data_IF_313549677712
#
_entry.id   IF_313549677712
#
_cell.length_a   1.000
_cell.length_b   1.000
_cell.length_c   1.000
_cell.angle_alpha   90.00
_cell.angle_beta   90.00
_cell.angle_gamma   90.00
#
_symmetry.space_group_name_H-M   'P 1'
#
loop_
_entity.id
_entity.type
_entity.pdbx_description
1 polymer ?
#
# COMPACT_ATOMS: atom_id res chain seq x y z
N UNK A 1 -9.47 -6.27 -21.36
CA UNK A 1 -10.39 -5.76 -20.98
C UNK A 1 -10.85 -4.67 -19.53
N UNK A 2 -10.63 -3.43 -19.36
CA UNK A 2 -10.38 -3.05 -18.08
C UNK A 2 -11.90 -3.39 -17.13
N UNK A 3 -11.48 -3.39 -15.81
CA UNK A 3 -11.70 -3.86 -14.90
C UNK A 3 -12.64 -2.34 -14.20
N UNK A 4 -14.12 -2.20 -14.99
CA UNK A 4 -14.81 -1.09 -14.16
C UNK A 4 -15.11 -1.23 -12.68
N UNK A 5 -14.54 -0.30 -11.87
CA UNK A 5 -14.83 -0.09 -10.46
C UNK A 5 -16.25 -0.83 -9.69
N UNK A 6 -16.35 -2.11 -8.70
CA UNK A 6 -17.59 -2.41 -8.81
C UNK A 6 -18.01 -0.80 -7.88
N UNK A 7 -19.47 -0.53 -8.14
CA UNK A 7 -19.91 0.53 -7.33
C UNK A 7 -20.21 -0.30 -5.71
N UNK A 8 -19.59 0.05 -4.89
CA UNK A 8 -19.16 -0.41 -3.40
C UNK A 8 -21.07 -0.40 -2.72
N UNK A 9 -21.54 1.50 -3.20
CA UNK A 9 -22.82 1.24 -2.75
C UNK A 9 -23.88 0.46 -3.31
N UNK A 10 -23.66 0.53 -4.80
CA UNK A 10 -24.47 -0.43 -5.22
C UNK A 10 -24.73 -1.95 -5.19
N UNK A 11 -23.59 -2.37 -4.52
CA UNK A 11 -23.49 -3.56 -4.16
C UNK A 11 -23.78 -3.90 -2.37
N UNK A 12 -23.96 -2.98 -1.58
CA UNK A 12 -24.14 -2.72 -0.56
C UNK A 12 -25.64 -2.86 -0.48
N UNK A 13 -26.09 -1.64 -0.78
CA UNK A 13 -27.68 -1.59 -0.41
C UNK A 13 -28.37 -1.56 -1.60
N UNK A 14 -28.03 -2.47 -3.07
CA UNK A 14 -28.98 -2.18 -4.06
C UNK A 14 -29.08 -1.43 -5.07
N UNK A 15 -29.65 -1.34 -6.19
CA UNK A 15 -29.97 -0.54 -7.27
C UNK A 15 -31.27 0.21 -7.07
N UNK A 16 -32.17 0.00 -6.09
CA UNK A 16 -33.58 0.89 -5.80
C UNK A 16 -33.02 1.95 -4.72
N UNK A 17 -32.13 1.89 -4.01
CA UNK A 17 -31.48 3.16 -2.81
C UNK A 17 -31.06 4.06 -3.26
N UNK A 18 -29.74 2.81 -4.40
CA UNK A 18 -29.06 3.95 -4.85
C UNK A 18 -29.66 5.43 -5.69
N UNK A 19 -31.00 4.54 -6.49
CA UNK A 19 -31.64 6.18 -7.29
C UNK A 19 -32.16 6.72 -6.51
N UNK A 20 -32.80 6.68 -5.34
CA UNK A 20 -33.39 7.69 -4.44
C UNK A 20 -32.86 8.83 -3.63
N UNK A 21 -31.36 8.47 -3.83
CA UNK A 21 -30.56 9.58 -3.33
C UNK A 21 -28.91 9.36 -4.05
N UNK A 22 -28.93 9.89 -4.88
CA UNK A 22 -27.72 9.54 -5.99
C UNK A 22 -26.58 10.59 -5.44
N UNK A 23 -27.19 11.65 -4.94
CA UNK A 23 -26.39 12.79 -4.24
C UNK A 23 -25.85 11.93 -2.50
N UNK A 24 -26.16 11.51 -2.24
CA UNK A 24 -25.40 10.86 -1.16
C UNK A 24 -24.29 9.52 -1.62
N UNK A 25 -25.12 8.84 -2.79
CA UNK A 25 -24.21 7.56 -2.96
C UNK A 25 -23.06 7.67 -3.98
N UNK A 26 -23.52 9.39 -4.66
CA UNK A 26 -21.98 10.15 -5.27
C UNK A 26 -21.02 10.71 -4.67
N UNK A 27 -21.54 11.00 -3.19
CA UNK A 27 -20.97 11.75 -2.07
C UNK A 27 -20.22 10.53 -1.43
N UNK A 28 -20.70 9.55 -1.25
CA UNK A 28 -20.28 8.02 -0.56
C UNK A 28 -18.83 7.67 -1.39
N UNK A 29 -19.76 7.35 -2.98
CA UNK A 29 -18.49 7.19 -3.73
C UNK A 29 -16.98 8.17 -3.82
N UNK A 30 -17.37 8.66 -3.86
CA UNK A 30 -16.50 10.27 -4.08
C UNK A 30 -15.22 9.78 -2.79
N UNK A 31 -16.19 9.77 -1.53
CA UNK A 31 -15.70 9.15 -0.53
C UNK A 31 -14.42 7.98 -0.42
N UNK A 32 -15.12 7.38 -0.73
CA UNK A 32 -14.34 5.90 -1.42
C UNK A 32 -13.75 5.88 -2.15
N UNK A 33 -13.59 7.19 -3.41
CA UNK A 33 -12.22 7.52 -3.99
C UNK A 33 -10.96 7.93 -3.30
N UNK A 34 -11.40 8.93 -2.38
CA UNK A 34 -10.14 8.86 -1.80
C UNK A 34 -9.55 8.03 -1.19
N UNK A 35 -9.81 6.58 -0.71
CA UNK A 35 -9.17 5.40 -0.87
C UNK A 35 -8.27 4.54 -1.74
N UNK A 36 -7.56 4.42 -2.78
CA UNK A 36 -7.43 3.87 -4.06
C UNK A 36 -6.68 2.48 -3.41
N UNK A 37 -8.03 1.79 -2.98
CA UNK A 37 -7.93 0.29 -2.87
C UNK A 37 -6.30 -0.79 -2.77
N UNK A 38 -5.76 -0.02 -4.38
CA UNK A 38 -4.64 -0.77 -5.01
C UNK A 38 -3.71 -0.13 -4.65
N UNK A 39 -2.95 1.02 -4.13
CA UNK A 39 -2.26 1.98 -3.60
C UNK A 39 -0.99 0.80 -2.16
N UNK A 40 0.24 0.81 -2.56
CA UNK A 40 0.81 0.11 -1.41
C UNK A 40 0.68 0.17 -0.01
N UNK A 41 0.27 -0.20 1.06
CA UNK A 41 0.07 -0.47 2.26
C UNK A 41 1.37 -0.78 2.94
N UNK A 42 2.17 -1.72 2.16
CA UNK A 42 3.18 -2.49 2.86
C UNK A 42 4.23 -2.50 1.97
N UNK A 43 5.47 -2.55 1.98
CA UNK A 43 6.56 -2.81 1.56
C UNK A 43 6.65 -4.49 1.70
N UNK A 44 7.12 -4.79 0.30
CA UNK A 44 7.64 -6.42 0.38
C UNK A 44 8.67 -7.38 1.10
N UNK A 45 8.31 -7.86 2.32
CA UNK A 45 9.10 -9.17 3.09
C UNK A 45 10.68 -8.59 2.10
N UNK A 46 10.64 -8.99 0.77
CA UNK A 46 11.81 -9.16 -0.01
C UNK A 46 13.20 -7.94 -0.19
N UNK A 47 11.75 -6.54 -0.26
CA UNK A 47 12.71 -5.42 -0.22
C UNK A 47 13.32 -5.69 1.35
N UNK A 48 12.44 -5.49 2.03
CA UNK A 48 12.84 -5.23 3.33
C UNK A 48 14.25 -6.19 4.08
N UNK A 49 14.13 -7.32 3.43
CA UNK A 49 15.65 -8.02 3.65
C UNK A 49 16.55 -7.57 2.81
N UNK A 50 16.21 -6.68 1.56
CA UNK A 50 17.51 -5.96 1.18
C UNK A 50 18.13 -5.06 2.34
N UNK A 51 17.49 -4.20 2.94
CA UNK A 51 17.60 -3.37 3.53
C UNK A 51 18.26 -4.00 5.11
N UNK A 52 18.08 -5.01 5.25
CA UNK A 52 18.77 -5.44 6.54
C UNK A 52 20.68 -6.37 6.08
N UNK A 53 20.34 -6.39 4.43
CA UNK A 53 21.59 -6.65 4.32
C UNK A 53 22.48 -5.46 3.65
N UNK A 54 22.50 -4.22 4.15
CA UNK A 54 22.99 -3.27 3.93
C UNK A 54 24.45 -3.10 4.56
N UNK A 55 25.77 -2.56 3.94
CA UNK A 55 26.81 -2.89 4.82
C UNK A 55 27.04 -2.00 5.71
N UNK A 56 26.41 -0.78 6.37
CA UNK A 56 26.37 -0.13 7.42
C UNK A 56 25.40 -1.03 8.57
N UNK A 57 24.34 -1.70 8.05
CA UNK A 57 23.87 -2.54 9.09
C UNK A 57 24.50 -3.46 9.52
N UNK A 58 25.39 -4.36 8.64
CA UNK A 58 25.94 -5.47 8.80
C UNK A 58 27.24 -4.71 9.81
N UNK A 59 28.25 -3.99 9.33
CA UNK A 59 28.86 -3.40 10.18
C UNK A 59 28.36 -2.54 11.51
N UNK A 60 27.25 -2.28 11.75
CA UNK A 60 26.63 -2.12 13.20
C UNK A 60 26.39 -3.48 14.30
N UNK A 61 26.13 -4.64 13.08
CA UNK A 61 25.68 -5.71 13.83
C UNK A 61 27.23 -6.26 14.03
N UNK A 62 28.24 -6.30 13.52
CA UNK A 62 29.50 -6.53 13.71
C UNK A 62 29.93 -5.86 15.04
N UNK A 63 29.71 -4.47 15.20
CA UNK A 63 30.33 -3.87 16.84
C UNK A 63 29.22 -4.19 17.61
N UNK A 64 27.91 -4.54 17.20
CA UNK A 64 27.62 -5.17 18.38
C UNK A 64 28.04 -6.87 18.96
N UNK A 65 28.68 -7.60 17.89
CA UNK A 65 29.03 -9.00 18.40
C UNK A 65 30.21 -8.46 19.14
N UNK A 66 31.43 -7.74 18.90
CA UNK A 66 32.43 -7.39 19.57
C UNK A 66 32.34 -6.56 20.48
N UNK A 67 31.54 -5.71 20.96
CA UNK A 67 31.22 -4.90 22.06
C UNK A 67 30.99 -5.80 23.09
N UNK A 68 31.59 -5.67 24.09
CA UNK A 68 30.92 -6.58 25.89
C UNK A 68 29.86 -5.24 26.61
N UNK A 69 29.74 -3.89 26.10
CA UNK A 69 28.89 -3.55 26.98
C UNK A 69 27.79 -3.22 26.62
N UNK A 70 26.91 -4.10 27.69
CA UNK A 70 25.44 -3.88 26.96
C UNK A 70 24.84 -2.63 26.98
N UNK A 71 25.02 -1.02 27.54
CA UNK A 71 24.39 -0.03 26.91
C UNK A 71 24.62 0.31 25.25
N UNK A 72 26.00 0.22 25.44
CA UNK A 72 26.00 -0.07 23.78
C UNK A 72 25.50 -0.39 22.98
N UNK A 73 25.59 -2.32 22.81
CA UNK A 73 24.88 -2.82 22.40
C UNK A 73 23.42 -2.36 22.64
N UNK A 74 22.52 -2.22 23.27
CA UNK A 74 21.38 -1.66 22.94
C UNK A 74 21.33 -0.28 22.42
N UNK A 75 22.11 0.62 22.46
CA UNK A 75 21.72 1.62 21.79
C UNK A 75 22.16 1.44 19.98
N UNK A 76 23.35 0.71 19.83
CA UNK A 76 23.06 0.21 18.60
C UNK A 76 22.38 -0.84 17.62
N UNK A 77 21.57 -1.59 18.78
CA UNK A 77 20.05 -2.24 18.15
C UNK A 77 18.55 -1.22 17.92
N UNK A 78 19.28 -0.33 18.68
CA UNK A 78 17.96 0.96 18.73
C UNK A 78 17.99 1.66 17.22
N UNK A 79 19.60 1.78 17.02
CA UNK A 79 19.99 2.90 15.73
C UNK A 79 19.35 1.51 13.94
N UNK A 80 19.84 0.89 14.30
CA UNK A 80 19.68 -0.43 13.23
C UNK A 80 18.36 -0.49 13.06
N UNK A 81 16.94 -0.57 14.34
CA UNK A 81 16.13 -0.35 13.89
C UNK A 81 15.72 0.94 12.86
N UNK A 82 15.89 1.86 14.22
CA UNK A 82 15.45 3.25 13.33
C UNK A 82 15.94 3.59 12.18
N UNK A 83 17.05 3.18 11.32
CA UNK A 83 17.40 3.16 10.10
C UNK A 83 16.92 2.27 9.17
N UNK A 84 16.47 0.90 9.34
CA UNK A 84 15.47 -0.25 8.47
C UNK A 84 13.93 0.90 8.81
N UNK A 85 13.26 1.45 10.19
CA UNK A 85 12.16 1.51 9.80
C UNK A 85 11.84 3.22 8.87
N UNK A 86 13.22 3.93 8.93
CA UNK A 86 13.14 4.96 7.68
C UNK A 86 13.28 4.38 6.51
N UNK A 87 13.86 3.33 6.16
CA UNK A 87 14.51 2.79 4.82
C UNK A 87 12.55 2.23 4.25
N UNK A 88 12.11 1.39 5.19
CA UNK A 88 10.79 0.78 4.82
C UNK A 88 9.75 2.51 4.69
N UNK A 89 9.80 3.12 5.58
CA UNK A 89 9.16 4.41 5.35
C UNK A 89 9.48 5.17 4.08
N UNK A 90 10.57 5.76 3.49
CA UNK A 90 10.56 5.80 2.13
C UNK A 90 10.56 5.47 0.98
N UNK A 91 10.38 4.04 1.22
CA UNK A 91 10.37 3.00 0.24
C UNK A 91 8.80 3.03 0.10
N UNK A 92 7.96 3.36 0.88
CA UNK A 92 6.83 2.97 0.83
C UNK A 92 6.18 4.19 0.18
N UNK A 93 6.80 5.47 0.58
CA UNK A 93 6.41 6.58 -0.16
C UNK A 93 6.92 6.68 -1.64
N UNK A 94 7.70 6.17 -1.77
CA UNK A 94 8.20 6.10 -3.03
C UNK A 94 7.26 4.99 -3.89
N UNK A 95 6.92 4.03 -3.29
CA UNK A 95 6.17 2.74 -3.90
C UNK A 95 4.57 3.69 -4.20
N UNK A 96 4.16 4.44 -3.01
CA UNK A 96 3.10 5.31 -3.28
C UNK A 96 2.85 6.12 -4.40
N UNK A 97 4.28 7.03 -4.82
CA UNK A 97 4.41 7.86 -5.52
C UNK A 97 4.38 7.32 -6.87
N UNK A 98 5.06 6.15 -7.01
CA UNK A 98 5.13 5.64 -8.54
C UNK A 98 3.42 4.70 -9.16
N UNK A 99 2.69 4.39 -7.94
CA UNK A 99 1.45 4.27 -8.22
C UNK A 99 0.51 5.09 -8.21
N UNK A 100 0.86 6.17 -7.69
CA UNK A 100 -0.28 7.52 -7.82
C UNK A 100 -0.09 7.93 -9.30
N UNK A 101 1.10 7.88 -9.77
CA UNK A 101 1.43 8.45 -10.84
C UNK A 101 0.92 7.62 -12.49
N UNK A 102 1.22 6.21 -11.78
CA UNK A 102 0.44 5.34 -13.20
C UNK A 102 -1.04 5.43 -12.95
N UNK A 103 -1.56 5.40 -11.87
CA UNK A 103 -2.95 5.60 -11.95
C UNK A 103 -3.56 6.73 -12.13
N UNK A 104 -2.92 7.93 -11.89
CA UNK A 104 -3.33 9.28 -12.70
C UNK A 104 -3.36 8.99 -14.34
N UNK A 105 -2.52 8.87 -14.59
CA UNK A 105 -1.92 8.23 -16.21
C UNK A 105 -2.94 7.47 -16.49
N UNK A 106 -3.69 6.03 -16.26
CA UNK A 106 -4.41 5.58 -16.77
C UNK A 106 -6.23 6.26 -16.79
N UNK A 107 -5.82 6.88 -14.92
CA UNK A 107 -7.35 7.63 -15.28
C UNK A 107 -7.92 8.54 -16.30
N UNK A 108 -6.77 9.14 -17.24
CA UNK A 108 -6.50 9.98 -18.01
C UNK A 108 -7.15 9.29 -19.19
N UNK A 109 -6.70 8.22 -19.27
CA UNK A 109 -7.32 7.20 -20.25
C UNK A 109 -8.76 6.29 -20.06
N UNK A 110 -9.19 6.66 -18.98
CA UNK A 110 -10.47 6.38 -18.95
C UNK A 110 -10.07 4.52 -18.12
N UNK A 111 -9.43 4.14 -17.76
CA UNK A 111 -8.76 2.71 -17.42
C UNK A 111 -8.33 2.82 -15.91
N UNK A 112 -8.79 1.86 -15.18
CA UNK A 112 -8.47 1.58 -13.99
C UNK A 112 -6.83 0.93 -13.93
N UNK A 113 -6.07 1.59 -12.78
CA UNK A 113 -4.69 1.13 -12.27
C UNK A 113 -4.98 -0.28 -11.20
N UNK A 114 -4.63 -1.50 -12.07
CA UNK A 114 -3.97 -2.47 -11.12
C UNK A 114 -3.62 -2.30 -9.90
N UNK A 115 -3.90 -3.55 -8.27
CA UNK A 115 -3.65 -3.24 -7.63
C UNK A 115 -2.24 -3.62 -7.46
N UNK A 116 -1.83 -2.92 -6.89
CA UNK A 116 0.06 -2.75 -6.33
C UNK A 116 0.42 -4.13 -5.39
N UNK A 117 1.59 -4.19 -5.31
CA UNK A 117 2.44 -5.37 -4.43
C UNK A 117 1.89 -4.93 -3.36
N UNK A 118 1.65 -5.20 -1.96
CA UNK A 118 1.49 -4.98 -1.02
C UNK A 118 0.10 -3.99 -0.56
N UNK A 119 -0.88 -3.86 -1.56
CA UNK A 119 -2.00 -3.57 -1.28
C UNK A 119 -2.79 -4.50 -0.24
N UNK A 120 -3.66 -4.13 0.78
CA UNK A 120 -4.66 -5.13 1.27
C UNK A 120 -5.90 -4.80 0.89
N UNK A 121 -6.15 -3.77 -0.08
CA UNK A 121 -7.96 -3.65 -0.29
C UNK A 121 -7.99 -4.60 -1.15
N UNK A 122 -9.32 -4.42 -1.75
CA UNK A 122 -10.07 -5.62 -2.58
C UNK A 122 -9.83 -5.97 -3.88
N UNK A 123 -8.88 -6.01 -4.53
CA UNK A 123 -7.95 -6.04 -5.50
C UNK A 123 -7.50 -7.49 -5.24
N UNK A 124 -7.92 -7.96 -4.84
CA UNK A 124 -8.06 -9.82 -4.88
C UNK A 124 -9.54 -10.32 -5.36
N UNK A 125 -10.77 -9.10 -4.74
CA UNK A 125 -12.08 -9.29 -5.43
C UNK A 125 -12.63 -9.10 -6.44
N UNK A 126 -11.89 -8.02 -7.09
CA UNK A 126 -11.91 -7.97 -8.22
C UNK A 126 -12.08 -8.67 -9.74
N UNK A 127 -11.97 -9.86 -9.55
CA UNK A 127 -12.25 -11.25 -10.35
C UNK A 127 -13.49 -11.94 -10.05
N UNK A 128 -13.81 -11.49 -8.65
CA UNK A 128 -14.72 -12.40 -7.86
C UNK A 128 -16.74 -11.46 -8.76
N UNK A 129 -16.14 -10.06 -8.33
CA UNK A 129 -17.19 -8.96 -9.03
C UNK A 129 -17.10 -9.10 -10.77
N UNK A 130 -16.30 -9.15 -11.65
CA UNK A 130 -16.63 -9.96 -12.53
C UNK A 130 -17.83 -11.28 -12.95
N UNK A 131 -18.10 -12.06 -11.87
CA UNK A 131 -18.24 -13.24 -11.62
C UNK A 131 -19.86 -13.34 -11.45
N UNK A 132 -19.54 -11.55 -11.05
CA UNK A 132 -21.28 -11.47 -10.67
C UNK A 132 -22.33 -10.56 -11.07
N UNK A 133 -21.52 -10.21 -12.30
CA UNK A 133 -22.12 -8.93 -13.24
C UNK A 133 -22.45 -9.82 -14.46
#
# INVERSE_FOLDING_TARGET
>A
TGVVRPNLALLAFGPKMVSWDETLFNELRNMTLIHNEGAPILVLEEKIAKFQKRNNITELRAIIYASTNKSEKNRLKKQIKHTIDICIKLQLDADRQAYFKEADQLRLRGLEPEPAPGARGAGRAAPVAALLS
#
